data_IF_295452646504
#
_entry.id   IF_295452646504
#
_cell.length_a   1.000
_cell.length_b   1.000
_cell.length_c   1.000
_cell.angle_alpha   90.00
_cell.angle_beta   90.00
_cell.angle_gamma   90.00
#
_symmetry.space_group_name_H-M   'P 1'
#
loop_
_entity.id
_entity.type
_entity.pdbx_description
1 polymer ?
#
# COMPACT_ATOMS: atom_id res chain seq x y z
N UNK A 1 -11.96 -11.14 13.82
CA UNK A 1 -10.73 -10.14 13.59
C UNK A 1 -10.32 -9.26 14.65
N UNK A 2 -9.05 -9.26 15.11
CA UNK A 2 -8.72 -8.00 16.48
C UNK A 2 -8.70 -6.90 15.69
N UNK A 3 -8.75 -6.98 14.52
CA UNK A 3 -8.46 -5.40 13.84
C UNK A 3 -9.96 -4.71 13.17
N UNK A 4 -10.54 -3.41 14.25
CA UNK A 4 -11.45 -3.05 13.93
C UNK A 4 -11.67 -2.17 12.61
N UNK A 5 -10.68 -1.53 12.29
CA UNK A 5 -10.44 -0.42 11.04
C UNK A 5 -8.64 -0.09 10.53
N UNK A 6 -8.90 -0.09 9.28
CA UNK A 6 -7.46 -0.13 9.06
C UNK A 6 -7.09 1.21 8.22
N UNK A 7 -5.77 1.71 8.47
CA UNK A 7 -5.83 3.49 7.87
C UNK A 7 -4.25 3.07 7.36
N UNK A 8 -3.80 3.76 6.31
CA UNK A 8 -3.04 3.14 5.78
C UNK A 8 -2.27 4.12 5.01
N UNK A 9 -1.03 4.72 5.62
CA UNK A 9 -0.42 5.87 4.60
C UNK A 9 0.82 5.66 4.09
N UNK A 10 0.51 5.31 2.98
CA UNK A 10 1.72 5.02 1.47
C UNK A 10 2.12 4.15 1.55
N UNK A 11 1.46 2.52 1.57
CA UNK A 11 1.76 1.25 2.40
C UNK A 11 2.75 0.90 1.36
N UNK A 12 3.84 0.47 1.69
CA UNK A 12 5.52 -0.12 1.53
C UNK A 12 5.07 -1.84 1.65
N UNK A 13 5.93 -1.79 1.08
CA UNK A 13 6.57 -4.18 0.62
C UNK A 13 5.63 -4.21 -0.30
N UNK A 14 4.98 -3.29 -1.05
CA UNK A 14 3.42 -4.49 -1.90
C UNK A 14 4.10 -4.30 -3.70
N UNK A 15 4.09 -5.16 -4.08
CA UNK A 15 3.78 -5.58 -5.44
C UNK A 15 5.38 -5.78 -5.75
N UNK A 16 6.50 -6.23 -5.14
CA UNK A 16 8.09 -6.82 -5.10
C UNK A 16 7.98 -7.27 -6.34
N UNK A 17 7.20 -7.94 -7.33
CA UNK A 17 7.69 -9.17 -7.88
C UNK A 17 7.18 -7.60 -9.24
N UNK A 18 6.85 -7.27 -9.29
CA UNK A 18 6.66 -5.55 -10.79
C UNK A 18 7.69 -5.37 -11.03
N UNK A 19 8.82 -5.18 -10.05
CA UNK A 19 10.03 -4.62 -10.15
C UNK A 19 10.90 -5.59 -11.14
N UNK A 20 10.66 -6.87 -11.83
CA UNK A 20 11.33 -7.76 -12.41
C UNK A 20 10.68 -7.65 -13.75
N UNK A 21 9.55 -6.99 -14.18
CA UNK A 21 8.43 -6.77 -15.25
C UNK A 21 9.72 -5.79 -15.96
N UNK A 22 9.57 -6.30 -17.28
CA UNK A 22 10.48 -5.35 -18.37
C UNK A 22 9.52 -4.25 -18.78
N UNK A 23 9.80 -2.89 -18.56
CA UNK A 23 9.13 -1.46 -18.59
C UNK A 23 8.44 -0.98 -17.73
N UNK A 24 8.11 -1.76 -16.84
CA UNK A 24 7.46 -1.47 -15.58
C UNK A 24 8.47 -0.52 -14.39
N UNK A 25 7.97 0.73 -14.73
CA UNK A 25 8.33 1.61 -13.55
C UNK A 25 7.37 1.83 -12.62
N UNK A 26 7.94 1.53 -10.99
CA UNK A 26 7.13 1.56 -9.96
C UNK A 26 6.61 0.16 -9.26
N UNK A 27 7.28 -0.51 -9.22
CA UNK A 27 7.77 -1.83 -8.09
C UNK A 27 8.30 -1.33 -6.97
N UNK A 28 8.38 -1.76 -6.22
CA UNK A 28 8.98 -1.42 -4.81
C UNK A 28 10.52 -1.45 -5.05
N UNK A 29 10.78 0.61 -5.23
CA UNK A 29 12.25 -0.01 -5.76
C UNK A 29 13.19 -0.20 -4.76
N UNK A 30 13.05 -0.82 -3.43
CA UNK A 30 14.30 -1.19 -2.39
C UNK A 30 14.55 -3.01 -2.99
N UNK A 31 13.74 -2.87 -3.79
CA UNK A 31 14.07 -4.32 -4.35
C UNK A 31 15.67 -4.35 -5.38
N UNK A 32 15.61 -3.33 -5.85
CA UNK A 32 16.70 -2.58 -6.58
C UNK A 32 18.11 -3.19 -6.23
N UNK A 33 18.05 -3.24 -4.86
CA UNK A 33 19.28 -3.14 -3.79
C UNK A 33 19.33 -5.10 -3.61
N UNK A 34 18.56 -6.02 -3.89
CA UNK A 34 19.08 -7.10 -3.78
C UNK A 34 19.65 -7.81 -5.02
N UNK A 35 20.88 -8.33 -4.95
CA UNK A 35 21.86 -8.27 -6.14
C UNK A 35 21.75 -9.90 -6.87
N UNK A 36 20.88 -10.98 -5.52
CA UNK A 36 20.57 -11.71 -6.14
C UNK A 36 19.08 -12.34 -6.44
N UNK A 37 18.14 -11.82 -7.24
CA UNK A 37 16.97 -12.35 -7.37
C UNK A 37 17.15 -13.99 -8.06
N UNK A 38 16.74 -14.73 -7.42
CA UNK A 38 16.78 -15.94 -7.91
C UNK A 38 15.03 -16.58 -7.63
N UNK A 39 14.67 -18.05 -8.07
CA UNK A 39 13.32 -18.59 -8.25
C UNK A 39 13.34 -18.59 -6.69
N UNK A 40 14.38 -19.09 -5.75
CA UNK A 40 14.08 -19.55 -4.47
C UNK A 40 13.97 -17.95 -3.52
N UNK A 41 14.10 -16.70 -3.95
CA UNK A 41 14.37 -15.41 -3.48
C UNK A 41 13.20 -14.99 -3.88
N UNK A 42 12.55 -15.04 -4.57
CA UNK A 42 11.45 -14.64 -5.38
C UNK A 42 10.21 -15.08 -4.67
N UNK A 43 10.37 -16.87 -4.65
CA UNK A 43 9.25 -17.36 -3.81
C UNK A 43 8.99 -17.21 -2.06
N UNK A 44 10.60 -17.04 -1.34
CA UNK A 44 10.08 -16.08 -0.44
C UNK A 44 9.73 -14.61 -0.08
N UNK A 45 10.27 -13.71 -1.59
CA UNK A 45 9.38 -12.40 -1.34
C UNK A 45 8.22 -12.51 -1.15
N UNK A 46 7.42 -13.39 -1.54
CA UNK A 46 5.77 -13.78 -2.16
C UNK A 46 5.03 -13.62 -0.69
N UNK A 47 5.87 -14.26 0.48
CA UNK A 47 5.38 -14.53 1.82
C UNK A 47 5.43 -12.99 2.41
N UNK A 48 6.17 -11.96 1.90
CA UNK A 48 6.40 -10.70 2.43
C UNK A 48 5.22 -9.66 1.94
N UNK A 49 4.68 -10.09 0.75
CA UNK A 49 4.30 -8.88 -0.28
C UNK A 49 2.64 -9.01 0.26
N UNK A 50 2.83 -7.25 0.99
CA UNK A 50 1.52 -6.91 1.13
C UNK A 50 0.40 -7.39 0.19
N UNK A 51 0.32 -7.20 -0.97
CA UNK A 51 -0.89 -7.58 -2.22
C UNK A 51 -1.01 -9.36 -1.47
N UNK A 52 -0.60 -10.05 -1.24
CA UNK A 52 -1.02 -11.28 -0.78
C UNK A 52 -1.57 -11.58 0.94
N UNK A 53 -1.10 -10.43 1.76
CA UNK A 53 -2.10 -10.57 2.87
C UNK A 53 -3.52 -9.32 2.59
N UNK A 54 -3.31 -8.37 2.24
CA UNK A 54 -4.32 -7.18 2.03
C UNK A 54 -5.84 -8.14 1.36
N UNK A 55 -5.60 -8.85 0.45
CA UNK A 55 -6.57 -9.62 0.01
C UNK A 55 -7.89 -10.51 1.01
N UNK A 56 -7.01 -10.71 2.27
CA UNK A 56 -7.91 -11.41 3.24
C UNK A 56 -8.21 -10.61 4.55
N UNK A 57 -8.28 -8.88 4.09
CA UNK A 57 -8.51 -7.90 5.36
C UNK A 57 -9.71 -7.67 4.87
N UNK A 58 -10.51 -8.21 6.26
CA UNK A 58 -11.99 -8.08 6.56
C UNK A 58 -12.70 -6.65 6.97
N UNK A 59 -12.05 -6.34 7.77
CA UNK A 59 -12.24 -4.42 8.59
C UNK A 59 -12.33 -3.73 7.25
N UNK A 60 -12.81 -2.37 7.61
CA UNK A 60 -12.79 -1.32 6.67
C UNK A 60 -11.90 -0.83 6.18
N UNK A 61 -10.85 -0.82 5.54
CA UNK A 61 -9.86 0.29 5.30
C UNK A 61 -9.87 1.61 4.24
N UNK A 62 -8.77 2.39 5.26
CA UNK A 62 -8.91 3.82 4.38
C UNK A 62 -7.13 4.05 4.01
N UNK A 63 -7.31 4.06 2.46
CA UNK A 63 -5.53 4.24 2.17
C UNK A 63 -5.21 5.21 1.55
N UNK A 64 -3.82 6.16 2.13
CA UNK A 64 -3.62 7.48 0.97
C UNK A 64 -2.20 7.15 0.48
N UNK A 65 -2.12 7.87 -0.62
CA UNK A 65 -1.15 7.45 -1.40
C UNK A 65 -0.96 8.89 -2.18
N UNK A 66 0.50 9.22 -2.76
CA UNK A 66 0.94 10.39 -3.31
C UNK A 66 1.26 9.79 -4.78
N UNK A 67 0.67 10.38 -6.21
CA UNK A 67 1.14 10.10 -7.14
C UNK A 67 2.81 10.66 -7.45
N UNK A 68 3.85 11.40 -6.87
CA UNK A 68 4.74 11.83 -7.05
C UNK A 68 5.92 10.83 -5.66
N UNK A 69 5.56 10.04 -5.35
CA UNK A 69 6.34 9.08 -4.29
C UNK A 69 6.66 8.14 -4.92
N UNK A 70 7.86 8.29 -5.10
CA UNK A 70 9.06 7.27 -5.31
C UNK A 70 9.54 6.68 -4.29
N UNK A 71 9.46 6.34 -3.26
CA UNK A 71 9.84 5.89 -2.04
C UNK A 71 8.19 4.45 -2.13
N UNK A 72 7.49 4.51 -2.00
CA UNK A 72 6.33 3.71 -2.22
C UNK A 72 5.56 4.45 -3.80
N UNK A 73 5.46 3.84 -4.82
CA UNK A 73 5.28 4.59 -6.19
C UNK A 73 3.62 3.93 -5.97
N UNK A 74 2.99 4.72 -6.40
CA UNK A 74 1.32 4.63 -7.02
C UNK A 74 1.11 3.37 -7.30
N UNK A 75 1.85 2.82 -7.92
CA UNK A 75 1.28 1.43 -8.51
C UNK A 75 1.14 0.29 -7.36
N UNK A 76 2.30 0.90 -6.55
CA UNK A 76 1.96 -0.66 -5.63
C UNK A 76 1.26 0.10 -4.83
N UNK A 77 0.75 1.31 -4.19
CA UNK A 77 -0.48 1.57 -3.74
C UNK A 77 -1.71 0.99 -4.24
N UNK A 78 -1.70 0.86 -5.50
CA UNK A 78 -2.86 0.67 -6.43
C UNK A 78 -3.07 -0.83 -6.47
N UNK A 79 -1.95 -1.51 -6.68
CA UNK A 79 -1.69 -3.14 -6.54
C UNK A 79 -2.73 -3.85 -5.31
N UNK A 80 -2.02 -3.10 -4.00
CA UNK A 80 -3.20 -3.22 -2.60
C UNK A 80 -4.59 -2.76 -2.97
N UNK A 81 -4.81 -1.61 -3.39
CA UNK A 81 -5.67 -1.25 -3.48
C UNK A 81 -6.88 -2.29 -4.13
N UNK A 82 -6.51 -2.67 -5.31
CA UNK A 82 -7.06 -3.59 -6.06
C UNK A 82 -7.44 -4.98 -5.49
N UNK A 83 -7.04 -5.36 -4.75
CA UNK A 83 -7.03 -6.78 -4.25
C UNK A 83 -7.71 -6.69 -2.73
N UNK A 84 -8.07 -5.63 -2.22
CA UNK A 84 -9.18 -5.56 -1.19
C UNK A 84 -10.68 -5.79 -1.64
N UNK A 85 -11.04 -6.62 -0.71
CA UNK A 85 -12.27 -7.48 -0.48
C UNK A 85 -13.05 -6.60 0.34
N UNK A 86 -12.77 -5.64 1.37
CA UNK A 86 -13.58 -5.14 2.63
C UNK A 86 -14.06 -3.27 1.97
N UNK A 87 -15.06 -3.00 3.17
CA UNK A 87 -15.81 -1.80 3.00
C UNK A 87 -14.04 -0.70 2.31
N UNK A 88 -13.56 0.18 1.85
CA UNK A 88 -12.62 0.73 0.96
C UNK A 88 -13.04 2.14 0.95
N UNK A 89 -12.28 2.87 1.47
CA UNK A 89 -12.19 4.23 0.64
C UNK A 89 -10.33 5.01 0.37
N UNK A 90 -10.24 6.00 -0.06
CA UNK A 90 -9.07 6.33 -0.58
C UNK A 90 -9.21 7.87 -0.55
N UNK A 91 -7.72 8.54 -0.21
CA UNK A 91 -7.73 9.81 0.11
C UNK A 91 -6.70 9.92 -0.89
N UNK A 92 -6.68 10.09 -2.31
CA UNK A 92 -4.92 10.65 -3.18
C UNK A 92 -4.29 11.70 -3.22
N UNK A 93 -3.39 11.86 -3.15
CA UNK A 93 -2.53 13.91 -2.82
C UNK A 93 -1.89 13.43 -3.80
N UNK A 94 -2.16 14.01 -5.23
CA UNK A 94 -1.56 13.74 -6.47
C UNK A 94 -0.32 14.46 -6.77
N UNK A 95 0.15 15.43 -5.66
CA UNK A 95 1.34 16.17 -5.69
C UNK A 95 2.21 15.68 -4.85
N UNK A 96 1.72 14.90 -3.83
CA UNK A 96 2.56 14.36 -2.62
C UNK A 96 3.46 13.36 -3.15
N UNK A 97 4.84 13.46 -2.35
CA UNK A 97 5.78 12.33 -2.56
C UNK A 97 5.44 11.57 -1.25
N UNK A 98 6.66 11.00 -0.68
CA UNK A 98 6.43 10.12 0.63
C UNK A 98 6.13 10.54 1.75
N UNK A 99 5.17 11.49 1.67
CA UNK A 99 4.35 12.75 3.21
C UNK A 99 3.23 12.72 2.75
N UNK A 100 2.76 12.97 4.21
CA UNK A 100 1.38 13.17 4.22
C UNK A 100 1.03 14.62 5.26
N UNK A 101 0.44 15.36 4.35
CA UNK A 101 -0.22 16.22 4.91
C UNK A 101 -1.04 16.52 6.47
N UNK A 102 -1.01 17.62 6.95
CA UNK A 102 -1.99 17.99 8.23
C UNK A 102 -3.70 17.47 8.10
N UNK A 103 -3.54 18.08 6.77
CA UNK A 103 -5.08 17.78 6.56
C UNK A 103 -5.25 16.49 6.38
N UNK A 104 -4.71 15.90 5.71
CA UNK A 104 -4.81 14.16 4.81
C UNK A 104 -4.87 13.53 6.36
N UNK A 105 -3.91 13.90 7.73
CA UNK A 105 -3.61 12.97 9.16
C UNK A 105 -5.04 13.76 9.78
N UNK A 106 -5.73 14.98 9.75
CA UNK A 106 -7.17 15.29 9.89
C UNK A 106 -8.50 14.42 9.80
N UNK A 107 -8.11 14.07 8.17
CA UNK A 107 -8.96 13.32 7.55
C UNK A 107 -8.66 11.89 7.89
N UNK A 108 -7.89 11.40 8.08
CA UNK A 108 -8.14 10.10 8.69
C UNK A 108 -8.28 10.19 10.29
N UNK A 109 -7.75 10.80 11.19
CA UNK A 109 -8.91 10.88 12.14
C UNK A 109 -10.48 10.91 12.20
N UNK A 110 -10.75 11.81 11.68
CA UNK A 110 -12.04 12.09 11.22
C UNK A 110 -13.00 10.67 10.40
N UNK A 111 -12.33 10.21 9.77
CA UNK A 111 -12.96 8.70 9.19
C UNK A 111 -12.99 7.95 10.56
N UNK A 112 -11.49 7.45 11.15
CA UNK A 112 -11.58 6.64 12.22
C UNK A 112 -12.38 6.96 13.20
N UNK A 113 -12.59 8.48 13.71
CA UNK A 113 -13.58 8.86 14.95
C UNK A 113 -15.86 8.31 13.61
N UNK A 114 -15.69 8.90 12.91
CA UNK A 114 -17.04 8.59 12.59
C UNK A 114 -17.64 6.81 12.07
N UNK A 115 -16.30 5.51 12.26
CA UNK A 115 -16.45 4.37 12.12
C UNK A 115 -16.46 3.82 13.48
N UNK A 116 -15.43 4.44 14.58
CA UNK A 116 -15.79 4.01 15.82
C UNK A 116 -17.14 4.01 16.32
N UNK A 117 -17.80 5.17 16.12
CA UNK A 117 -18.71 5.90 17.42
C UNK A 117 -20.28 5.29 16.84
N UNK A 118 -20.39 4.22 16.08
CA UNK A 118 -21.46 3.63 15.78
C UNK A 118 -22.64 2.79 16.42
#
# INVERSE_FOLDING_TARGET
SRVTLCCANHPALADMAAYREKGRTGGYPHMQRIDVLNERTEKTLQYYDVVNFARHISCPVRMTWGYNDNTCPPTTSYAVWNVLQCPKSSLITPINEHWTSNATERGHCEWILSNLIK
#
